data_IF_164645842876
#
_entry.id   IF_164645842876
#
_cell.length_a   1.000
_cell.length_b   1.000
_cell.length_c   1.000
_cell.angle_alpha   90.00
_cell.angle_beta   90.00
_cell.angle_gamma   90.00
#
_symmetry.space_group_name_H-M   'P 1'
#
loop_
_entity.id
_entity.type
_entity.pdbx_description
1 polymer ?
#
# COMPACT_ATOMS: atom_id res chain seq x y z
N UNK A 1 -2.53 6.00 26.35
CA UNK A 1 -3.07 6.10 24.83
C UNK A 1 -4.33 5.69 24.91
N UNK A 2 -4.93 6.25 25.03
CA UNK A 2 -7.07 5.65 24.71
C UNK A 2 -6.45 4.84 22.60
N UNK A 3 -7.42 3.92 23.43
CA UNK A 3 -7.48 3.23 21.66
C UNK A 3 -8.22 4.22 20.34
N UNK A 4 -7.96 4.32 19.80
CA UNK A 4 -8.87 4.79 18.17
C UNK A 4 -10.31 4.10 18.20
N UNK A 5 -10.95 4.07 18.05
CA UNK A 5 -12.19 3.57 17.74
C UNK A 5 -12.74 4.41 16.36
N UNK A 6 -13.69 3.89 15.04
CA UNK A 6 -14.55 4.65 14.52
C UNK A 6 -15.61 3.85 15.12
N UNK A 7 -16.42 4.79 15.33
CA UNK A 7 -17.82 3.95 16.03
C UNK A 7 -18.74 3.34 14.49
N UNK A 8 -18.72 3.46 13.15
CA UNK A 8 -19.68 3.08 11.92
C UNK A 8 -18.08 2.13 11.03
N UNK A 9 -17.10 1.92 11.97
CA UNK A 9 -16.15 1.22 10.99
C UNK A 9 -16.49 -0.23 10.46
N UNK A 10 -16.27 -0.56 9.00
CA UNK A 10 -16.96 -2.16 8.84
C UNK A 10 -15.31 -2.48 9.28
N UNK A 11 -15.77 -3.20 9.90
CA UNK A 11 -14.35 -4.32 10.46
C UNK A 11 -13.68 -5.33 9.42
N UNK A 12 -13.01 -5.00 9.07
CA UNK A 12 -12.26 -6.35 8.18
C UNK A 12 -11.55 -6.82 9.44
N UNK A 13 -11.88 -8.33 8.89
CA UNK A 13 -11.15 -9.45 9.97
C UNK A 13 -9.88 -9.97 8.98
N UNK A 14 -9.26 -10.96 9.56
CA UNK A 14 -7.90 -11.38 8.92
C UNK A 14 -7.83 -12.63 9.10
N UNK A 15 -8.15 -13.13 8.19
CA UNK A 15 -8.22 -15.20 8.70
C UNK A 15 -6.65 -15.63 7.95
N UNK A 16 -6.14 -17.01 8.42
CA UNK A 16 -4.91 -17.72 8.68
C UNK A 16 -5.50 -18.46 8.10
N UNK A 17 -4.79 -19.37 7.08
CA UNK A 17 -4.88 -21.04 6.56
C UNK A 17 -3.12 -21.28 6.37
N UNK A 18 -3.51 -22.20 6.47
CA UNK A 18 -1.86 -23.06 6.34
C UNK A 18 -1.95 -23.91 5.11
N UNK A 19 -1.29 -23.44 3.86
CA UNK A 19 -1.24 -23.79 2.48
C UNK A 19 0.26 -24.87 2.60
N UNK A 20 -0.42 -26.08 2.06
CA UNK A 20 1.12 -26.81 2.05
C UNK A 20 1.61 -26.77 0.80
N UNK A 21 3.13 -26.59 0.95
CA UNK A 21 3.77 -26.08 -0.36
C UNK A 21 4.41 -27.65 -0.98
N UNK A 22 3.69 -28.80 -0.51
CA UNK A 22 4.23 -30.47 -0.98
C UNK A 22 4.12 -30.62 -2.52
N UNK A 23 2.68 -29.98 -3.02
CA UNK A 23 2.39 -29.93 -4.18
C UNK A 23 2.67 -29.04 -5.05
N UNK A 24 3.74 -28.11 -4.64
CA UNK A 24 4.53 -27.32 -5.73
C UNK A 24 5.84 -27.51 -5.32
N UNK A 25 6.19 -29.01 -4.99
CA UNK A 25 7.64 -29.20 -4.48
C UNK A 25 8.79 -28.37 -3.97
N UNK A 26 7.95 -27.40 -2.43
CA UNK A 26 8.94 -27.76 -1.60
C UNK A 26 8.34 -27.97 -0.44
N UNK A 27 9.09 -28.68 0.78
CA UNK A 27 8.45 -29.13 1.80
C UNK A 27 8.40 -27.89 2.99
N UNK A 28 7.21 -27.57 3.53
CA UNK A 28 6.87 -26.74 4.20
C UNK A 28 5.47 -25.76 4.31
N UNK A 29 5.54 -25.16 4.49
CA UNK A 29 3.97 -24.19 4.46
C UNK A 29 4.06 -23.14 4.38
N UNK A 30 2.92 -22.49 3.60
CA UNK A 30 2.63 -20.83 3.72
C UNK A 30 1.28 -20.76 4.94
N UNK A 31 1.67 -19.42 5.34
CA UNK A 31 0.60 -18.98 6.24
C UNK A 31 0.18 -17.75 5.38
N UNK A 32 -0.89 -18.57 4.91
CA UNK A 32 -2.43 -17.26 4.07
C UNK A 32 -3.17 -16.72 4.66
N UNK A 33 -2.60 -15.21 5.28
CA UNK A 33 -3.75 -14.43 5.38
C UNK A 33 -4.68 -13.82 4.83
N UNK A 34 -6.03 -14.18 4.45
CA UNK A 34 -6.89 -13.52 3.96
C UNK A 34 -7.66 -12.70 4.68
N UNK A 35 -7.46 -10.84 4.09
CA UNK A 35 -8.35 -10.04 4.64
C UNK A 35 -9.78 -9.95 4.05
N UNK A 36 -11.06 -9.85 5.07
CA UNK A 36 -12.20 -9.81 4.49
C UNK A 36 -12.91 -8.88 5.38
N UNK A 37 -14.07 -8.00 5.07
CA UNK A 37 -14.80 -7.28 5.38
C UNK A 37 -16.17 -8.07 6.02
N UNK A 38 -16.06 -9.42 5.72
CA UNK A 38 -17.84 -9.76 5.00
C UNK A 38 -18.74 -9.14 4.27
N UNK A 39 -18.56 -8.62 3.70
CA UNK A 39 -19.70 -8.00 2.58
C UNK A 39 -19.14 -8.75 1.20
N UNK A 40 -19.97 -8.76 0.31
CA UNK A 40 -20.43 -9.03 -1.05
C UNK A 40 -18.88 -8.33 -1.69
N UNK A 41 -18.51 -8.55 -3.09
CA UNK A 41 -17.42 -8.22 -3.89
C UNK A 41 -17.54 -6.78 -4.62
N UNK A 42 -18.72 -6.09 -4.11
CA UNK A 42 -19.38 -4.46 -4.62
C UNK A 42 -19.04 -3.78 -3.15
N UNK A 43 -18.89 -4.24 -2.12
CA UNK A 43 -18.16 -3.64 -1.24
C UNK A 43 -16.84 -3.33 -0.75
N UNK A 44 -16.20 -2.30 -0.82
CA UNK A 44 -14.85 -2.17 -1.20
C UNK A 44 -14.37 -2.54 0.72
N UNK A 45 -13.20 -3.62 1.09
CA UNK A 45 -12.56 -3.91 2.46
C UNK A 45 -11.95 -2.39 2.47
N UNK A 46 -12.40 -1.83 3.16
CA UNK A 46 -11.56 -0.72 3.62
C UNK A 46 -10.92 -0.99 5.34
N UNK A 47 -9.96 0.03 5.18
CA UNK A 47 -9.08 -0.62 6.82
C UNK A 47 -8.74 0.85 7.79
N UNK A 48 -10.03 0.74 8.86
CA UNK A 48 -9.79 1.33 10.04
C UNK A 48 -9.01 0.91 11.01
N UNK A 49 -8.93 1.72 12.18
CA UNK A 49 -8.31 1.35 13.21
C UNK A 49 -8.08 -0.57 13.73
N UNK A 50 -9.66 -0.57 13.87
CA UNK A 50 -9.67 -2.19 14.05
C UNK A 50 -8.89 -2.83 13.37
N UNK A 51 -9.64 -2.80 11.99
CA UNK A 51 -9.22 -3.54 10.87
C UNK A 51 -7.76 -3.68 10.91
N UNK A 52 -7.04 -2.28 10.78
CA UNK A 52 -5.59 -2.60 11.20
C UNK A 52 -4.59 -3.35 11.85
N UNK A 53 -5.30 -3.52 13.25
CA UNK A 53 -5.39 -4.63 15.02
C UNK A 53 -5.70 -5.51 14.38
N UNK A 54 -6.91 -6.08 13.40
CA UNK A 54 -6.83 -7.28 13.03
C UNK A 54 -5.68 -8.66 12.20
N UNK A 55 -5.71 -6.70 11.19
CA UNK A 55 -4.00 -7.59 9.93
C UNK A 55 -2.90 -7.28 11.38
N UNK A 56 -2.67 -6.61 12.43
CA UNK A 56 -1.44 -6.84 12.89
C UNK A 56 -1.29 -7.84 13.47
N UNK A 57 -2.53 -8.45 13.99
CA UNK A 57 -2.61 -9.51 15.24
C UNK A 57 -2.00 -10.70 14.34
N UNK A 58 -2.95 -10.76 13.01
CA UNK A 58 -2.61 -11.93 11.92
C UNK A 58 -1.43 -12.25 11.63
N UNK A 59 -0.45 -11.05 11.47
CA UNK A 59 0.51 -11.26 11.07
C UNK A 59 1.36 -11.98 11.97
N UNK A 60 1.59 -11.34 13.66
CA UNK A 60 2.03 -11.44 14.72
C UNK A 60 1.60 -13.19 15.07
N UNK A 61 0.35 -13.82 14.84
CA UNK A 61 -0.51 -15.18 14.79
C UNK A 61 0.55 -16.19 13.55
N UNK A 62 0.91 -15.67 12.18
CA UNK A 62 1.01 -16.41 11.63
C UNK A 62 2.74 -16.62 10.92
N UNK A 63 3.28 -15.69 12.08
CA UNK A 63 4.69 -15.57 12.36
C UNK A 63 4.50 -16.83 13.65
N UNK A 64 4.32 -16.38 14.66
CA UNK A 64 4.50 -17.85 15.67
C UNK A 64 3.89 -19.34 15.02
N UNK A 65 3.39 -19.74 14.04
CA UNK A 65 3.03 -20.83 13.01
C UNK A 65 5.01 -21.08 12.75
N UNK A 66 5.70 -20.09 12.52
CA UNK A 66 6.84 -20.36 11.99
C UNK A 66 6.80 -21.35 10.35
N UNK A 67 6.09 -20.99 9.54
CA UNK A 67 5.79 -21.00 8.39
C UNK A 67 7.17 -20.78 7.54
N UNK A 68 7.44 -21.54 6.42
CA UNK A 68 8.37 -21.33 5.36
C UNK A 68 8.05 -19.91 4.59
N UNK A 69 6.41 -19.02 4.45
CA UNK A 69 6.52 -17.80 4.03
C UNK A 69 5.05 -17.14 4.52
N UNK A 70 4.97 -16.02 4.38
CA UNK A 70 3.85 -15.59 4.90
C UNK A 70 3.13 -15.03 3.57
N UNK A 71 1.88 -15.28 3.10
CA UNK A 71 1.60 -14.39 2.39
C UNK A 71 -0.10 -13.63 2.59
N UNK A 72 -0.56 -12.36 2.25
CA UNK A 72 -1.56 -11.66 2.29
C UNK A 72 -2.19 -11.65 0.97
N UNK A 73 -3.50 -12.07 1.08
CA UNK A 73 -4.95 -11.28 -0.26
C UNK A 73 -6.14 -11.02 -0.01
N UNK A 74 -7.04 -10.79 -0.59
CA UNK A 74 -8.13 -10.02 -0.05
C UNK A 74 -8.83 -11.20 -0.68
N UNK A 75 -10.43 -10.84 -0.12
CA UNK A 75 -11.54 -10.95 -0.54
C UNK A 75 -11.66 -11.39 -2.13
N UNK A 76 -12.37 -11.83 -2.56
CA UNK A 76 -12.57 -11.76 -3.97
C UNK A 76 -12.80 -10.70 -4.84
N UNK A 77 -11.77 -10.27 -5.60
CA UNK A 77 -11.73 -9.41 -6.63
C UNK A 77 -10.94 -8.12 -5.47
N UNK A 78 -10.95 -8.01 -4.48
CA UNK A 78 -10.61 -6.51 -3.84
C UNK A 78 -9.48 -7.15 -2.86
N UNK A 79 -8.26 -6.13 -3.03
CA UNK A 79 -7.41 -6.81 -1.85
C UNK A 79 -7.51 -5.57 -0.55
N UNK A 80 -7.60 -4.19 -1.05
CA UNK A 80 -8.06 -3.50 -0.64
C UNK A 80 -8.23 -1.86 -0.35
N UNK A 81 -9.54 -1.24 -0.40
CA UNK A 81 -9.56 0.27 -1.26
C UNK A 81 -9.19 1.32 -0.17
N UNK A 82 -8.14 1.00 0.58
CA UNK A 82 -7.67 2.16 1.54
C UNK A 82 -8.02 2.64 2.42
N UNK A 83 -7.65 3.07 3.30
CA UNK A 83 -8.10 3.87 4.44
C UNK A 83 -9.98 4.08 4.55
N UNK A 84 -10.02 3.71 5.93
CA UNK A 84 -11.99 4.21 6.17
C UNK A 84 -11.84 5.95 6.17
N UNK A 85 -12.52 6.48 4.82
CA UNK A 85 -11.81 7.78 4.97
C UNK A 85 -13.12 8.58 5.56
N UNK A 86 -14.51 7.76 6.40
CA UNK A 86 -15.47 7.84 7.08
C UNK A 86 -15.02 8.90 8.61
N UNK A 87 -14.40 7.32 9.33
CA UNK A 87 -13.90 7.58 10.43
C UNK A 87 -12.45 8.63 10.73
N UNK A 88 -11.72 8.77 9.19
CA UNK A 88 -10.93 9.61 9.67
C UNK A 88 -11.54 11.08 9.59
N UNK A 89 -12.61 11.47 8.92
CA UNK A 89 -13.13 12.77 8.59
C UNK A 89 -13.83 13.06 10.10
N UNK A 90 -14.17 11.75 10.59
CA UNK A 90 -14.48 12.09 11.96
C UNK A 90 -13.69 12.85 13.45
N UNK A 91 -12.18 12.26 12.78
CA UNK A 91 -11.36 13.17 14.13
C UNK A 91 -11.08 14.56 14.77
N UNK A 92 -10.89 14.64 15.67
CA UNK A 92 -10.91 16.02 16.42
C UNK A 92 -9.77 16.01 16.78
N UNK A 93 -8.62 15.59 17.32
CA UNK A 93 -7.42 15.32 17.59
C UNK A 93 -6.24 14.88 16.72
N UNK A 94 -5.63 15.70 16.52
CA UNK A 94 -4.18 15.91 16.08
C UNK A 94 -3.62 13.90 16.66
N UNK A 95 -3.28 14.21 17.65
CA UNK A 95 -2.82 12.50 18.74
C UNK A 95 -3.33 11.20 18.16
N UNK A 96 -4.72 11.38 17.61
CA UNK A 96 -5.49 10.44 17.23
C UNK A 96 -5.20 10.33 15.56
N UNK A 97 -4.68 11.00 14.82
CA UNK A 97 -4.61 11.33 13.43
C UNK A 97 -3.23 10.85 13.54
N UNK A 98 -2.08 11.10 14.50
CA UNK A 98 -0.43 10.77 14.31
C UNK A 98 -0.91 8.75 14.48
N UNK A 99 -1.52 8.76 15.88
CA UNK A 99 -1.98 7.03 16.37
C UNK A 99 -2.13 6.22 15.24
N UNK A 100 -3.07 6.54 13.89
CA UNK A 100 -3.16 5.62 13.25
C UNK A 100 -2.57 5.52 11.65
N UNK A 101 -1.40 6.64 11.48
CA UNK A 101 -0.52 6.50 10.55
C UNK A 101 1.05 5.67 11.50
N UNK A 102 1.04 6.14 12.49
CA UNK A 102 2.28 5.45 13.01
C UNK A 102 1.81 3.70 13.34
N UNK A 103 1.07 3.63 13.74
CA UNK A 103 0.14 2.29 13.88
C UNK A 103 -0.13 1.13 13.10
N UNK A 104 0.02 2.00 11.23
CA UNK A 104 -0.41 1.43 10.08
C UNK A 104 1.53 0.89 9.65
N UNK A 105 1.81 2.32 9.61
CA UNK A 105 3.16 2.09 9.39
C UNK A 105 4.02 1.08 10.46
N UNK A 106 4.06 0.82 11.73
CA UNK A 106 4.63 -0.67 12.59
C UNK A 106 3.73 -1.71 12.13
N UNK A 107 2.70 -1.51 11.55
CA UNK A 107 1.83 -3.22 11.39
C UNK A 107 2.34 -3.76 9.73
N UNK A 108 2.69 -2.49 9.22
CA UNK A 108 3.20 -2.84 7.36
C UNK A 108 4.70 -3.51 7.77
N UNK A 109 5.41 -2.25 8.26
CA UNK A 109 6.33 -2.97 8.72
C UNK A 109 6.82 -4.38 9.02
N UNK A 110 6.21 -4.86 10.06
CA UNK A 110 6.28 -6.49 10.11
C UNK A 110 6.56 -7.28 9.33
N UNK A 111 5.50 -6.81 8.04
CA UNK A 111 6.10 -7.40 6.37
C UNK A 111 7.05 -7.16 5.70
N UNK A 112 7.74 -5.75 6.19
CA UNK A 112 9.02 -5.22 5.05
C UNK A 112 10.22 -5.60 5.68
N UNK A 113 10.23 -5.92 6.92
CA UNK A 113 11.59 -6.17 7.52
C UNK A 113 11.48 -7.46 8.28
N UNK A 114 10.27 -8.49 8.12
CA UNK A 114 10.16 -10.01 8.09
C UNK A 114 11.39 -10.55 7.46
N UNK A 115 12.11 -11.84 8.80
CA UNK A 115 12.68 -12.47 8.22
C UNK A 115 12.72 -13.87 7.46
N UNK A 116 11.32 -14.08 7.84
CA UNK A 116 10.14 -15.27 6.98
C UNK A 116 9.75 -14.41 5.80
N UNK A 117 9.80 -14.89 4.46
CA UNK A 117 9.52 -14.54 3.60
C UNK A 117 8.44 -13.92 3.50
N UNK A 118 8.08 -12.66 2.66
CA UNK A 118 6.52 -12.14 3.04
C UNK A 118 6.05 -11.79 1.15
N UNK A 119 4.80 -12.15 1.05
CA UNK A 119 3.86 -11.98 -0.44
C UNK A 119 2.84 -11.63 0.21
N UNK A 120 2.48 -10.14 -1.32
CA UNK A 120 0.93 -10.12 -1.57
C UNK A 120 0.49 -10.45 -2.98
N UNK A 121 -0.54 -11.20 -2.68
CA UNK A 121 -0.99 -11.41 -4.02
C UNK A 121 -2.21 -10.83 -3.89
N UNK A 122 -2.11 -9.70 -5.04
CA UNK A 122 -3.20 -8.55 -5.38
C UNK A 122 -4.05 -9.28 -6.41
N UNK A 123 -5.62 -9.79 -6.17
CA UNK A 123 -6.35 -10.89 -6.72
C UNK A 123 -7.36 -9.86 -7.08
N UNK A 124 -7.23 -8.39 -7.23
CA UNK A 124 -7.89 -7.52 -7.42
C UNK A 124 -7.93 -6.22 -7.13
N UNK A 125 -8.58 -5.15 -6.99
CA UNK A 125 -8.38 -3.65 -6.59
C UNK A 125 -7.28 -3.33 -5.00
N UNK A 126 -6.37 -2.82 -5.60
CA UNK A 126 -5.64 -2.41 -4.38
C UNK A 126 -5.17 -0.47 -4.43
N UNK A 127 -6.15 -0.02 -3.49
CA UNK A 127 -5.86 1.58 -3.89
C UNK A 127 -5.32 2.17 -2.49
N UNK A 128 -4.67 2.92 -2.14
CA UNK A 128 -4.08 3.66 -0.92
C UNK A 128 -3.30 2.52 0.23
N UNK A 129 -3.87 2.93 0.88
CA UNK A 129 -3.30 1.54 2.07
C UNK A 129 -3.58 0.37 1.42
N UNK A 130 -4.31 -0.09 0.93
CA UNK A 130 -4.05 -1.66 0.30
C UNK A 130 -2.74 -2.02 -0.61
N UNK A 131 -2.85 -1.10 -1.79
CA UNK A 131 -1.49 -0.95 -1.89
C UNK A 131 -0.16 -0.54 -1.72
N UNK A 132 -0.42 0.37 -0.32
CA UNK A 132 0.87 0.33 0.43
C UNK A 132 0.90 -0.83 1.28
N UNK A 133 -0.09 -1.72 1.60
CA UNK A 133 0.22 -2.80 2.00
C UNK A 133 1.39 -3.99 1.51
N UNK A 134 0.55 -4.06 -0.11
CA UNK A 134 1.54 -4.70 -0.97
C UNK A 134 2.55 -4.69 -0.75
N UNK A 135 2.75 -3.35 -1.11
CA UNK A 135 3.97 -2.71 -1.38
C UNK A 135 5.07 -2.55 -0.04
N UNK A 136 4.43 -3.18 1.35
CA UNK A 136 5.40 -3.44 2.19
C UNK A 136 5.61 -4.79 2.39
N UNK A 137 5.24 -5.90 1.66
CA UNK A 137 5.54 -7.31 1.03
C UNK A 137 6.67 -7.58 0.68
N UNK A 138 7.74 -8.30 0.19
CA UNK A 138 9.28 -8.53 -0.29
C UNK A 138 8.45 -8.92 -1.78
N UNK A 139 7.40 -9.73 -1.71
CA UNK A 139 7.07 -10.20 -3.23
C UNK A 139 5.65 -9.75 -3.75
N UNK A 140 5.08 -9.72 -4.52
CA UNK A 140 4.11 -9.72 -5.43
C UNK A 140 3.84 -10.15 -6.49
N UNK A 141 2.14 -11.06 -6.88
CA UNK A 141 1.71 -11.34 -7.40
C UNK A 141 0.53 -10.34 -7.75
N UNK A 142 0.16 -10.49 -9.32
CA UNK A 142 -0.92 -9.40 -9.60
C UNK A 142 -2.14 -10.20 -10.45
N UNK A 143 -3.24 -10.47 -10.03
CA UNK A 143 -3.99 -10.85 -10.99
C UNK A 143 -4.44 -10.01 -12.28
N UNK A 144 -4.24 -10.36 -13.76
CA UNK A 144 -4.44 -9.74 -14.96
C UNK A 144 -5.67 -8.59 -15.11
N UNK A 145 -6.71 -8.90 -14.13
CA UNK A 145 -7.68 -7.76 -13.90
C UNK A 145 -7.47 -6.80 -13.04
N UNK A 146 -7.03 -7.39 -12.12
CA UNK A 146 -6.69 -6.16 -11.00
C UNK A 146 -6.61 -4.59 -11.12
N UNK A 147 -6.59 -3.78 -10.33
CA UNK A 147 -6.29 -2.25 -10.35
C UNK A 147 -5.51 -1.85 -9.38
N UNK A 148 -4.24 -1.47 -9.50
CA UNK A 148 -3.49 -0.42 -8.34
C UNK A 148 -3.19 1.02 -8.14
N UNK A 149 -3.25 1.44 -7.41
CA UNK A 149 -3.23 3.33 -7.23
C UNK A 149 -2.99 3.74 -5.79
N UNK A 150 -2.35 4.90 -6.15
CA UNK A 150 -2.41 5.94 -4.93
C UNK A 150 -2.84 7.45 -4.82
N UNK A 151 -4.36 7.30 -4.47
CA UNK A 151 -5.25 7.97 -4.60
C UNK A 151 -4.77 9.56 -3.39
N UNK A 152 -4.52 9.37 -2.79
CA UNK A 152 -4.03 10.38 -1.67
C UNK A 152 -4.41 11.51 -1.96
N UNK A 153 -3.38 11.81 -3.09
CA UNK A 153 -3.47 13.08 -3.10
C UNK A 153 -4.39 13.65 -4.51
N UNK A 154 -5.19 13.29 -4.80
CA UNK A 154 -6.71 13.38 -5.22
C UNK A 154 -7.80 14.09 -3.88
N UNK A 155 -7.29 13.07 -3.10
CA UNK A 155 -8.75 13.22 -2.05
C UNK A 155 -7.71 13.85 -1.03
N UNK A 156 -6.77 15.28 -1.00
CA UNK A 156 -5.96 16.09 -0.39
C UNK A 156 -5.40 15.39 1.14
N UNK A 157 -4.93 14.33 0.87
CA UNK A 157 -4.08 13.78 1.69
C UNK A 157 -2.72 13.10 1.06
N UNK A 158 -2.24 12.35 1.35
CA UNK A 158 -0.82 12.08 0.90
C UNK A 158 -0.95 10.74 1.08
N UNK A 159 -0.03 9.26 0.55
CA UNK A 159 0.30 7.79 0.67
C UNK A 159 1.31 7.93 2.03
N UNK A 160 0.28 7.28 3.09
CA UNK A 160 0.71 7.63 4.31
C UNK A 160 0.37 6.75 5.56
N UNK A 161 0.95 5.39 4.11
CA UNK A 161 1.38 4.24 5.50
C UNK A 161 2.50 3.15 4.45
N UNK A 162 3.28 4.48 4.28
CA UNK A 162 4.88 4.12 3.17
C UNK A 162 5.04 4.15 1.96
N UNK A 163 4.02 4.84 1.54
CA UNK A 163 3.57 4.31 -0.14
C UNK A 163 4.75 5.67 -0.90
N UNK A 164 4.38 6.96 -0.22
CA UNK A 164 4.93 8.04 -0.65
C UNK A 164 7.03 8.15 -0.46
N UNK A 165 7.22 7.11 0.58
CA UNK A 165 8.43 6.77 0.81
C UNK A 165 9.26 5.97 0.09
N UNK A 166 8.47 4.57 -0.15
CA UNK A 166 8.86 3.50 -0.55
C UNK A 166 8.97 3.20 -1.97
N UNK A 167 7.98 3.56 -2.40
CA UNK A 167 7.84 3.58 -3.84
C UNK A 167 8.60 4.37 -4.56
N UNK A 168 9.17 5.40 -4.31
CA UNK A 168 10.20 6.17 -5.71
C UNK A 168 11.94 5.29 -4.84
N UNK A 169 11.68 4.72 -4.02
CA UNK A 169 12.89 3.44 -3.97
C UNK A 169 12.49 2.05 -4.73
N UNK A 170 11.72 2.07 -4.88
CA UNK A 170 11.25 0.48 -5.15
C UNK A 170 10.89 0.69 -6.88
N UNK A 171 10.48 1.90 -7.40
CA UNK A 171 10.45 1.78 -9.01
C UNK A 171 10.79 2.98 -9.56
N UNK A 172 11.83 3.61 -8.95
CA UNK A 172 12.63 5.05 -9.34
C UNK A 172 11.35 6.37 -8.92
N UNK A 173 12.49 7.60 -9.40
CA UNK A 173 11.61 9.09 -9.35
C UNK A 173 10.74 9.00 -10.13
N UNK A 174 10.95 8.97 -11.78
CA UNK A 174 9.59 9.09 -12.94
C UNK A 174 8.63 8.46 -12.43
N UNK A 175 8.82 7.26 -12.68
CA UNK A 175 8.21 6.30 -11.84
C UNK A 175 6.83 6.85 -10.63
N UNK A 176 7.61 6.80 -10.03
CA UNK A 176 7.01 7.32 -8.52
C UNK A 176 6.34 8.59 -8.66
N UNK A 177 6.53 9.73 -9.18
CA UNK A 177 6.34 10.93 -9.50
C UNK A 177 4.51 10.46 -10.28
N UNK A 178 4.71 9.53 -11.54
CA UNK A 178 3.74 9.38 -12.19
C UNK A 178 2.56 8.77 -11.02
N UNK A 179 2.81 8.10 -10.49
CA UNK A 179 1.69 7.22 -9.69
C UNK A 179 0.89 8.17 -8.71
N UNK A 180 2.32 8.43 -8.00
CA UNK A 180 1.67 9.21 -6.23
C UNK A 180 0.96 10.54 -7.12
N UNK A 181 1.62 11.49 -7.77
CA UNK A 181 1.06 12.74 -8.72
C UNK A 181 0.11 12.81 -9.62
N UNK A 182 1.05 11.86 -11.10
CA UNK A 182 0.28 12.72 -12.13
C UNK A 182 -1.19 11.97 -12.22
N UNK A 183 -1.01 10.63 -11.90
CA UNK A 183 -2.59 10.07 -11.93
C UNK A 183 -3.40 9.91 -10.87
N UNK A 184 -2.94 10.56 -9.75
CA UNK A 184 -3.95 11.40 -8.87
C UNK A 184 -4.76 12.46 -9.04
N UNK A 185 -3.97 13.27 -9.71
CA UNK A 185 -3.91 14.77 -10.18
C UNK A 185 -5.10 14.66 -12.06
N UNK A 186 -4.93 13.28 -12.66
CA UNK A 186 -5.52 13.22 -13.75
C UNK A 186 -7.10 12.55 -13.04
N UNK A 187 -7.82 12.59 -12.53
CA UNK A 187 -8.70 12.29 -12.70
C UNK A 187 -8.41 10.55 -11.37
N UNK A 188 -7.75 10.66 -10.73
CA UNK A 188 -7.39 9.45 -9.92
C UNK A 188 -7.29 8.32 -10.55
N UNK A 189 -6.62 8.66 -11.88
CA UNK A 189 -5.97 7.54 -12.94
C UNK A 189 -5.49 5.64 -12.17
N UNK A 190 -6.19 4.85 -12.31
CA UNK A 190 -5.44 3.53 -11.54
C UNK A 190 -4.77 3.31 -12.63
N UNK A 191 -3.64 2.01 -12.20
CA UNK A 191 -2.65 1.44 -12.98
C UNK A 191 -3.50 0.06 -13.32
N UNK A 192 -3.46 -0.21 -14.17
CA UNK A 192 -3.81 -2.01 -15.07
C UNK A 192 -2.49 -2.71 -14.38
N UNK A 193 -3.05 -3.90 -13.84
CA UNK A 193 -1.92 -5.29 -13.71
C UNK A 193 -0.49 -5.40 -14.68
N UNK A 194 -0.89 -5.25 -15.60
CA UNK A 194 0.42 -5.06 -16.81
C UNK A 194 0.80 -3.81 -16.88
N UNK A 195 0.73 -2.49 -16.49
CA UNK A 195 1.23 -1.55 -16.18
C UNK A 195 2.10 -1.78 -15.00
N UNK A 196 1.10 -1.88 -13.85
CA UNK A 196 1.97 -2.58 -12.38
C UNK A 196 2.96 -3.41 -12.41
N UNK A 197 3.13 -4.43 -13.42
CA UNK A 197 4.45 -5.26 -13.51
C UNK A 197 5.49 -4.35 -14.15
N UNK A 198 5.28 -3.69 -15.63
CA UNK A 198 6.47 -3.07 -16.09
C UNK A 198 6.71 -2.19 -15.23
N UNK A 199 5.86 -1.82 -14.30
CA UNK A 199 6.75 -0.65 -13.73
C UNK A 199 7.37 -1.04 -12.23
N UNK A 200 7.56 -2.28 -12.30
CA UNK A 200 8.22 -3.19 -10.99
C UNK A 200 7.26 -2.85 -9.55
N UNK A 201 6.10 -2.82 -9.60
CA UNK A 201 4.76 -2.65 -8.55
C UNK A 201 4.67 -4.18 -8.47
N UNK A 202 4.49 -4.85 -9.31
CA UNK A 202 4.56 -6.25 -8.93
C UNK A 202 5.81 -7.51 -9.55
N UNK A 203 5.82 -8.26 -9.27
CA UNK A 203 6.85 -9.17 -9.77
C UNK A 203 6.44 -10.73 -10.78
N UNK A 204 5.08 -10.65 -10.97
CA UNK A 204 4.42 -11.95 -11.45
C UNK A 204 2.91 -11.24 -11.81
N UNK A 205 2.43 -11.88 -12.98
CA UNK A 205 1.17 -11.61 -13.17
C UNK A 205 0.23 -12.74 -13.57
N UNK A 206 -0.82 -13.09 -13.19
CA UNK A 206 -1.35 -14.32 -13.49
C UNK A 206 -3.08 -14.09 -13.77
N UNK A 207 -3.70 -14.68 -14.89
CA UNK A 207 -4.94 -14.89 -15.18
C UNK A 207 -5.61 -15.41 -13.87
N UNK A 208 -6.96 -14.27 -13.86
CA UNK A 208 -8.06 -14.76 -12.49
C UNK A 208 -8.03 -16.32 -12.52
N UNK A 209 -7.92 -17.33 -13.50
CA UNK A 209 -8.74 -18.73 -12.64
C UNK A 209 -7.58 -19.35 -12.55
N UNK A 210 -6.84 -19.22 -12.87
CA UNK A 210 -5.62 -19.84 -12.03
C UNK A 210 -4.21 -18.54 -10.79
N UNK A 211 -4.89 -18.14 -10.60
CA UNK A 211 -4.08 -16.62 -10.05
C UNK A 211 -3.68 -17.03 -8.37
N UNK A 212 -4.44 -17.79 -8.04
CA UNK A 212 -4.16 -17.83 -6.41
C UNK A 212 -2.84 -19.47 -6.67
N UNK A 213 -3.82 -20.36 -7.01
CA UNK A 213 -2.84 -21.92 -7.51
C UNK A 213 -1.21 -20.82 -7.96
N UNK A 214 -0.72 -20.56 -9.06
CA UNK A 214 0.39 -20.12 -9.26
C UNK A 214 0.78 -19.00 -8.39
N UNK A 215 0.07 -18.05 -7.88
CA UNK A 215 0.70 -17.32 -6.76
C UNK A 215 1.26 -18.57 -5.46
N UNK A 216 1.29 -19.38 -5.27
CA UNK A 216 1.30 -20.43 -4.50
C UNK A 216 2.75 -20.81 -4.96
N UNK A 217 1.97 -21.70 -6.25
CA UNK A 217 3.71 -21.81 -6.85
C UNK A 217 4.79 -21.33 -7.13
N UNK A 218 4.36 -19.99 -6.95
CA UNK A 218 5.17 -18.50 -7.02
C UNK A 218 6.36 -18.54 -5.69
N UNK A 219 5.29 -18.91 -4.50
CA UNK A 219 6.18 -18.90 -3.48
C UNK A 219 7.01 -20.09 -3.23
N UNK A 220 6.66 -21.35 -3.59
CA UNK A 220 7.84 -22.50 -3.80
C UNK A 220 8.62 -22.27 -4.69
N UNK A 221 8.88 -21.89 -6.22
CA UNK A 221 10.10 -21.20 -6.73
C UNK A 221 10.91 -20.39 -6.17
N UNK A 222 10.31 -19.34 -5.53
CA UNK A 222 11.15 -18.44 -4.56
C UNK A 222 11.87 -19.02 -3.60
N UNK A 223 11.08 -19.74 -2.78
CA UNK A 223 11.89 -20.58 -1.20
C UNK A 223 12.80 -21.62 -2.23
N UNK A 224 12.53 -22.01 -3.26
CA UNK A 224 13.66 -23.47 -3.79
C UNK A 224 14.86 -22.59 -4.34
N UNK A 225 14.87 -21.10 -4.72
CA UNK A 225 15.85 -20.64 -5.18
C UNK A 225 15.55 -20.46 -6.53
N UNK A 226 14.72 -21.16 -7.72
CA UNK A 226 14.33 -21.59 -8.51
C UNK A 226 13.73 -20.33 -9.51
N UNK A 227 13.59 -19.22 -8.69
CA UNK A 227 13.05 -17.86 -9.05
C UNK A 227 13.93 -16.71 -8.08
N UNK A 228 14.37 -15.49 -8.90
CA UNK A 228 15.00 -14.38 -8.08
C UNK A 228 14.42 -13.40 -8.92
N UNK A 229 14.09 -12.74 -7.72
CA UNK A 229 13.73 -11.31 -8.14
C UNK A 229 14.86 -9.99 -7.65
N UNK A 230 15.57 -9.57 -9.08
CA UNK A 230 16.50 -8.67 -8.58
C UNK A 230 15.57 -7.26 -8.48
N UNK A 231 16.26 -6.36 -7.27
CA UNK A 231 15.60 -5.01 -6.99
C UNK A 231 17.00 -4.35 -7.17
N UNK A 232 15.97 -2.96 -7.42
CA UNK A 232 17.23 -2.37 -8.06
C UNK A 232 17.16 -1.16 -7.41
N UNK A 233 18.38 -0.59 -6.83
CA UNK A 233 18.26 0.77 -6.33
C UNK A 233 18.43 1.93 -6.83
N UNK A 234 17.32 2.69 -6.49
CA UNK A 234 16.83 3.89 -7.35
C UNK A 234 17.60 4.99 -6.83
N UNK A 235 17.94 5.38 -5.84
CA UNK A 235 19.03 6.16 -4.96
C UNK A 235 19.80 7.31 -5.57
N UNK A 236 20.40 6.09 -6.60
CA UNK A 236 21.56 7.01 -7.92
C UNK A 236 20.85 7.59 -9.03
N UNK A 237 19.57 7.07 -9.22
CA UNK A 237 19.35 6.85 -10.57
C UNK A 237 19.02 8.80 -11.26
N UNK A 238 19.48 8.70 -12.58
CA UNK A 238 19.73 10.64 -13.04
C UNK A 238 18.79 11.13 -13.18
N UNK A 239 17.84 10.81 -12.90
CA UNK A 239 16.60 11.36 -13.76
C UNK A 239 15.71 12.01 -12.26
N UNK A 240 15.99 12.40 -11.03
CA UNK A 240 15.26 12.82 -9.81
C UNK A 240 14.85 14.12 -10.49
N UNK A 241 15.91 14.83 -10.71
CA UNK A 241 15.97 16.16 -10.98
C UNK A 241 14.73 16.92 -12.21
N UNK A 242 14.78 16.61 -13.07
CA UNK A 242 13.58 15.97 -14.06
C UNK A 242 12.06 15.39 -13.68
N UNK A 243 12.37 14.34 -13.10
CA UNK A 243 11.12 13.45 -11.70
C UNK A 243 10.96 14.86 -11.26
N UNK A 244 10.83 14.96 -10.34
CA UNK A 244 10.78 16.41 -9.52
C UNK A 244 10.01 17.00 -10.42
N UNK A 245 10.99 17.92 -11.24
CA UNK A 245 10.21 18.99 -12.23
C UNK A 245 9.17 18.71 -13.02
N UNK A 246 8.44 17.20 -13.53
CA UNK A 246 7.36 16.87 -13.59
C UNK A 246 6.73 16.80 -13.40
N UNK A 247 6.46 16.71 -11.79
CA UNK A 247 5.74 16.57 -10.69
C UNK A 247 5.07 17.64 -10.54
N UNK A 248 5.91 18.54 -10.02
CA UNK A 248 5.98 20.49 -10.14
C UNK A 248 5.10 20.50 -10.87
N UNK A 249 5.13 20.27 -12.80
CA UNK A 249 4.77 20.84 -13.76
C UNK A 249 3.08 20.77 -13.38
N UNK A 250 3.12 18.83 -13.28
CA UNK A 250 1.62 18.73 -13.02
C UNK A 250 0.96 19.37 -11.71
N UNK A 251 1.65 19.78 -10.88
CA UNK A 251 0.76 20.41 -9.55
C UNK A 251 0.01 21.80 -10.42
N UNK A 252 1.29 22.37 -10.79
CA UNK A 252 1.13 24.09 -11.10
C UNK A 252 0.01 23.79 -12.51
N UNK A 253 0.16 22.88 -13.63
CA UNK A 253 -1.21 22.40 -14.33
C UNK A 253 -2.40 22.46 -13.49
N UNK A 254 -2.34 21.67 -12.91
CA UNK A 254 -4.22 21.05 -12.18
C UNK A 254 -4.26 21.73 -11.36
N UNK A 255 -3.80 22.79 -10.67
CA UNK A 255 -4.10 24.02 -9.73
C UNK A 255 -3.96 25.25 -10.16
N UNK A 256 -3.40 25.23 -11.56
CA UNK A 256 -3.21 26.90 -11.94
C UNK A 256 -1.81 27.63 -11.58
N UNK A 257 -1.23 27.35 -11.13
CA UNK A 257 -0.38 27.80 -10.27
C UNK A 257 -0.61 27.81 -8.57
N UNK A 258 -1.36 27.68 -8.13
CA UNK A 258 -2.20 27.69 -6.87
C UNK A 258 -1.45 26.78 -6.11
N UNK A 259 -0.93 27.00 -4.62
CA UNK A 259 -0.47 26.42 -3.40
C UNK A 259 -1.49 25.40 -3.42
N UNK A 260 -1.09 24.15 -3.04
CA UNK A 260 -1.99 22.95 -2.90
C UNK A 260 -1.24 22.21 -2.00
N UNK A 261 -1.24 22.20 -0.32
CA UNK A 261 -0.11 21.22 0.40
C UNK A 261 0.05 20.36 0.31
N UNK A 262 -1.20 19.36 0.37
CA UNK A 262 -0.98 18.24 0.00
C UNK A 262 -0.05 17.60 -0.70
N UNK A 263 -0.45 18.21 -2.06
CA UNK A 263 0.50 18.02 -3.56
C UNK A 263 1.58 18.57 -2.64
N UNK A 264 2.10 19.64 -2.56
CA UNK A 264 3.50 20.10 -2.56
C UNK A 264 4.08 19.08 -1.10
N UNK A 265 3.80 18.49 -0.68
CA UNK A 265 3.88 17.49 0.70
C UNK A 265 4.13 16.01 -0.17
N UNK A 266 3.49 16.09 -1.20
CA UNK A 266 4.03 14.20 -1.85
C UNK A 266 5.18 14.64 -2.54
N UNK A 267 5.46 16.05 -3.25
CA UNK A 267 6.49 16.09 -3.79
C UNK A 267 7.72 16.43 -3.09
N UNK A 268 7.93 16.84 -1.99
CA UNK A 268 8.86 16.96 -0.69
C UNK A 268 8.77 15.65 -0.42
N UNK A 269 7.86 14.55 -0.23
CA UNK A 269 8.15 13.51 0.38
C UNK A 269 9.03 12.72 -0.65
N UNK A 270 8.36 12.48 -2.13
CA UNK A 270 9.24 11.90 -2.99
C UNK A 270 10.54 12.59 -2.97
N UNK A 271 10.98 13.60 -2.78
CA UNK A 271 12.32 14.54 -3.30
C UNK A 271 13.45 13.80 -1.80
N UNK A 272 12.80 14.18 -0.77
CA UNK A 272 13.17 13.36 0.34
C UNK A 272 13.53 11.52 0.71
N UNK A 273 12.99 11.10 -0.48
CA UNK A 273 13.25 9.81 -0.31
C UNK A 273 14.64 9.31 -1.19
N UNK A 274 15.15 10.31 -1.97
CA UNK A 274 16.77 10.15 -2.31
C UNK A 274 17.68 9.93 -1.75
N UNK A 275 17.47 10.92 -0.41
CA UNK A 275 18.64 10.56 0.35
C UNK A 275 18.58 10.12 1.56
N UNK A 276 17.32 9.80 1.98
CA UNK A 276 16.89 9.62 3.68
C UNK A 276 16.58 7.93 3.63
N UNK A 277 16.90 7.32 4.88
CA UNK A 277 16.72 5.73 5.23
C UNK A 277 14.98 6.08 5.12
N UNK A 278 14.19 4.69 4.90
CA UNK A 278 13.00 4.42 5.22
C UNK A 278 12.31 4.92 6.32
N UNK A 279 13.01 4.58 7.50
CA UNK A 279 12.53 5.20 9.00
C UNK A 279 12.40 6.67 9.03
N UNK A 280 13.29 7.46 8.57
CA UNK A 280 13.36 9.01 8.57
C UNK A 280 12.34 9.14 7.49
N UNK A 281 12.19 8.90 6.12
CA UNK A 281 11.14 8.82 5.37
C UNK A 281 9.46 8.48 6.17
N UNK A 282 9.55 8.00 6.35
CA UNK A 282 8.49 7.53 7.23
C UNK A 282 7.99 8.20 8.25
N UNK A 283 9.25 8.96 9.42
CA UNK A 283 8.86 10.04 10.33
C UNK A 283 8.28 11.20 9.74
N UNK A 284 8.68 11.58 8.84
CA UNK A 284 8.16 12.94 7.85
C UNK A 284 6.97 12.71 7.46
N UNK A 285 6.40 11.33 6.93
CA UNK A 285 4.66 10.82 6.49
C UNK A 285 3.90 10.98 7.62
N UNK A 286 4.55 10.74 8.80
CA UNK A 286 3.66 11.09 10.02
C UNK A 286 3.70 12.28 9.88
N UNK A 287 4.31 13.32 10.27
CA UNK A 287 3.86 14.59 10.50
C UNK A 287 3.35 15.51 9.15
N UNK A 288 3.47 14.85 8.11
CA UNK A 288 2.47 15.39 7.08
C UNK A 288 1.29 14.82 6.97
N UNK A 289 0.93 13.98 6.87
CA UNK A 289 0.09 13.10 7.73
C UNK A 289 -1.08 13.69 8.65
N UNK A 290 -0.40 13.97 9.87
CA UNK A 290 -1.11 14.48 11.06
C UNK A 290 -1.69 16.04 10.51
N UNK A 291 -0.60 16.45 9.78
CA UNK A 291 -0.75 18.07 9.49
C UNK A 291 -2.72 18.27 8.49
N UNK A 292 -2.22 17.02 7.54
CA UNK A 292 -3.32 17.13 6.34
C UNK A 292 -4.49 16.74 7.26
N UNK A 293 -5.03 15.51 7.95
CA UNK A 293 -6.03 14.68 8.57
C UNK A 293 -6.49 15.87 9.59
N UNK A 294 -6.25 17.05 9.84
CA UNK A 294 -6.25 17.90 10.70
C UNK A 294 -7.00 19.28 9.86
N UNK A 295 -6.51 18.93 8.65
CA UNK A 295 -6.73 20.40 7.73
C UNK A 295 -8.24 20.33 7.28
N UNK A 296 -8.57 21.68 7.32
CA UNK A 296 -10.27 21.58 6.53
C UNK A 296 -10.15 21.73 4.84
N UNK A 297 -8.96 21.52 4.20
CA UNK A 297 -9.09 21.22 2.91
C UNK A 297 -8.84 19.51 2.72
N UNK A 298 -8.54 18.79 3.68
CA UNK A 298 -8.85 17.19 3.29
C UNK A 298 -10.46 17.00 3.80
N UNK A 299 -11.34 17.59 4.91
CA UNK A 299 -12.45 17.83 4.21
C UNK A 299 -13.48 18.00 3.68
N UNK A 300 -12.92 19.48 3.25
CA UNK A 300 -13.71 19.92 1.84
C UNK A 300 -13.42 18.69 0.69
N UNK A 301 -12.23 18.25 0.71
CA UNK A 301 -11.88 17.50 -0.45
C UNK A 301 -12.83 16.18 -0.48
N UNK A 302 -13.40 15.55 0.48
CA UNK A 302 -13.82 14.19 1.00
C UNK A 302 -15.44 14.72 0.70
N UNK A 303 -15.74 16.09 1.42
CA UNK A 303 -16.99 16.18 0.94
C UNK A 303 -17.46 15.87 -0.23
N UNK A 304 -16.15 17.09 -1.07
CA UNK A 304 -16.84 16.93 -2.99
C UNK A 304 -16.67 15.86 -3.47
N UNK A 305 -15.71 14.53 -2.51
CA UNK A 305 -15.79 13.53 -3.01
C UNK A 305 -16.94 12.29 -3.15
N UNK A 306 -17.95 12.23 -2.03
CA UNK A 306 -19.01 11.92 -1.16
C UNK A 306 -20.17 12.76 -2.53
#
# INVERSE_FOLDING_TARGET
MSEVIYADEVVTTALIREVDLNAFGFNGKLALITIDNGMDHTRPTTLGPQSIRNINKAIDDATALNPAAIAITGKPFILAAGADLSGITALTKAEDARYIVDYGHKTYAKLRQSKIPTFCFVNGLALGGGTELALSCQYRTIASTAFIGLPEVFIGLVPGWSGVTILPKMIGPTNAVKVILQNSLNNNTMLKAKEALELGMADELYLPVDFLEKSVAFVADILNGKKKIERKDHSADPDWDSALAAGRAAINKKYNGAKVKNAEFALELIADAKNNTVEAGLAKEVDRMEELMMGDEFRASIYAFN
#
